data_IF_712956642040
#
_entry.id   IF_712956642040
#
_cell.length_a   1.000
_cell.length_b   1.000
_cell.length_c   1.000
_cell.angle_alpha   90.00
_cell.angle_beta   90.00
_cell.angle_gamma   90.00
#
_symmetry.space_group_name_H-M   'P 1'
#
loop_
_entity.id
_entity.type
_entity.pdbx_description
1 polymer ?
#
# COMPACT_ATOMS: atom_id res chain seq x y z
N UNK A 1 28.66 8.98 4.58
CA UNK A 1 28.14 10.27 3.69
C UNK A 1 26.42 10.21 3.59
N UNK A 2 25.31 11.28 3.74
CA UNK A 2 24.79 11.41 3.69
C UNK A 2 24.13 10.83 1.75
N UNK A 3 22.66 9.82 1.69
CA UNK A 3 22.74 9.23 0.60
C UNK A 3 22.24 10.11 -0.42
N UNK A 4 22.71 10.40 -1.79
CA UNK A 4 22.32 10.87 -2.49
C UNK A 4 22.24 9.74 -3.66
N UNK A 5 21.01 9.12 -3.72
CA UNK A 5 20.01 9.93 -4.93
C UNK A 5 20.21 9.55 -6.46
N UNK A 6 19.78 8.43 -6.22
CA UNK A 6 19.50 8.06 -7.86
C UNK A 6 17.87 7.41 -8.21
N UNK A 7 17.48 7.39 -9.21
CA UNK A 7 16.06 8.10 -9.69
C UNK A 7 15.14 6.60 -9.21
N UNK A 8 14.35 6.53 -8.95
CA UNK A 8 13.80 5.05 -8.15
C UNK A 8 12.38 4.72 -9.10
N UNK A 9 12.86 4.82 -10.25
CA UNK A 9 11.59 5.00 -11.12
C UNK A 9 11.05 3.33 -11.52
N UNK A 10 12.05 2.43 -11.52
CA UNK A 10 11.81 1.33 -11.92
C UNK A 10 11.45 0.25 -10.35
N UNK A 11 11.27 0.73 -9.05
CA UNK A 11 10.99 0.40 -7.94
C UNK A 11 9.68 0.52 -7.85
N UNK A 12 9.37 2.03 -8.09
CA UNK A 12 8.12 2.26 -8.23
C UNK A 12 7.32 1.92 -9.05
N UNK A 13 7.87 1.40 -10.68
CA UNK A 13 7.04 0.38 -11.24
C UNK A 13 6.63 -0.84 -11.02
N UNK A 14 7.52 -1.16 -10.24
CA UNK A 14 7.65 -2.85 -9.85
C UNK A 14 6.52 -2.48 -8.58
N UNK A 15 6.08 -1.55 -7.51
CA UNK A 15 5.15 -1.37 -6.82
C UNK A 15 4.14 -1.00 -6.91
N UNK A 16 3.96 -0.43 -8.03
CA UNK A 16 2.67 -0.69 -8.94
C UNK A 16 2.08 -1.46 -9.28
N UNK A 17 2.49 -2.57 -9.95
CA UNK A 17 2.24 -3.88 -10.44
C UNK A 17 2.09 -4.54 -9.02
N UNK A 18 2.99 -4.87 -7.99
CA UNK A 18 2.35 -5.29 -6.76
C UNK A 18 1.28 -4.90 -6.14
N UNK A 19 0.89 -3.90 -6.41
CA UNK A 19 -0.40 -2.65 -5.61
C UNK A 19 -1.45 -3.24 -6.53
N UNK A 20 -1.11 -3.49 -7.97
CA UNK A 20 -2.40 -3.32 -8.80
C UNK A 20 -2.74 -5.31 -8.33
N UNK A 21 -1.81 -5.84 -8.59
CA UNK A 21 -2.14 -7.65 -8.50
C UNK A 21 -2.64 -7.55 -7.09
N UNK A 22 -2.40 -6.67 -6.05
CA UNK A 22 -2.75 -7.05 -4.41
C UNK A 22 -4.22 -6.56 -4.26
N UNK A 23 -4.73 -5.70 -4.91
CA UNK A 23 -5.61 -4.54 -5.25
C UNK A 23 -6.94 -6.20 -6.39
N UNK A 24 -6.02 -6.48 -7.21
CA UNK A 24 -6.91 -7.32 -8.22
C UNK A 24 -6.97 -8.44 -7.49
N UNK A 25 -6.46 -9.00 -6.36
CA UNK A 25 -6.81 -10.27 -5.64
C UNK A 25 -7.21 -10.12 -4.71
N UNK A 26 -7.04 -9.04 -3.94
CA UNK A 26 -7.65 -8.70 -2.47
C UNK A 26 -8.94 -8.42 -2.81
N UNK A 27 -9.30 -7.73 -3.64
CA UNK A 27 -10.73 -7.26 -4.16
C UNK A 27 -11.84 -8.80 -4.10
N UNK A 28 -11.24 -9.79 -5.31
CA UNK A 28 -11.24 -10.95 -5.17
C UNK A 28 -11.56 -11.82 -4.17
N UNK A 29 -10.74 -11.78 -3.07
CA UNK A 29 -10.62 -13.19 -2.04
C UNK A 29 -11.50 -12.15 -1.01
N UNK A 30 -11.42 -11.07 -0.64
CA UNK A 30 -12.22 -10.17 -0.04
C UNK A 30 -13.41 -9.69 0.56
N UNK A 31 -14.23 -9.93 -0.86
CA UNK A 31 -15.50 -10.22 -1.39
C UNK A 31 -16.19 -10.74 -0.65
N UNK A 32 -15.78 -12.23 -0.27
CA UNK A 32 -16.25 -13.55 0.25
C UNK A 32 -15.59 -13.55 2.09
N UNK A 33 -14.89 -12.98 2.50
CA UNK A 33 -14.54 -12.91 3.65
C UNK A 33 -14.59 -12.27 4.76
N UNK A 34 -15.53 -10.92 4.24
CA UNK A 34 -15.37 -10.02 4.79
C UNK A 34 -15.76 -9.72 6.37
N UNK A 35 -15.12 -9.26 7.40
CA UNK A 35 -15.49 -8.02 8.56
C UNK A 35 -14.49 -7.97 9.39
N UNK A 36 -13.84 -9.19 10.36
CA UNK A 36 -12.79 -9.07 11.12
C UNK A 36 -11.49 -8.96 11.34
N UNK A 37 -10.54 -9.56 10.27
CA UNK A 37 -9.57 -9.49 10.28
C UNK A 37 -8.57 -8.35 9.81
N UNK A 38 -9.46 -7.53 8.96
CA UNK A 38 -8.35 -6.45 8.01
C UNK A 38 -7.35 -4.89 9.41
N UNK A 39 -8.22 -5.04 10.04
CA UNK A 39 -7.67 -4.17 11.33
C UNK A 39 -6.34 -4.52 11.67
N UNK A 40 -6.28 -6.00 12.21
CA UNK A 40 -4.78 -6.78 12.98
C UNK A 40 -4.04 -6.83 11.75
N UNK A 41 -4.18 -7.19 10.70
CA UNK A 41 -3.12 -7.64 9.64
C UNK A 41 -2.58 -5.97 9.00
N UNK A 42 -3.45 -5.18 9.54
CA UNK A 42 -2.88 -3.47 8.74
C UNK A 42 -2.22 -3.48 10.19
N UNK A 43 -1.80 -3.48 10.98
CA UNK A 43 -0.92 -3.25 12.61
C UNK A 43 0.45 -4.23 12.34
N UNK A 44 -0.22 -5.29 11.67
CA UNK A 44 1.31 -5.46 11.49
C UNK A 44 2.04 -5.18 10.14
N UNK A 45 1.20 -4.80 9.50
CA UNK A 45 1.96 -4.19 7.58
C UNK A 45 2.73 -3.54 8.22
N UNK A 46 1.80 -2.27 8.31
CA UNK A 46 1.97 -1.09 8.67
C UNK A 46 3.82 -1.00 9.47
N UNK A 47 4.18 -1.63 10.18
CA UNK A 47 6.15 -1.61 10.80
C UNK A 47 7.33 -1.71 9.78
N UNK A 48 6.49 -2.90 8.73
CA UNK A 48 7.46 -3.46 8.17
C UNK A 48 7.30 -2.66 6.44
N UNK A 49 6.46 -2.01 6.05
CA UNK A 49 6.01 -1.44 5.26
C UNK A 49 6.89 -0.01 5.62
N UNK A 50 7.25 0.45 6.82
CA UNK A 50 7.88 1.83 6.83
C UNK A 50 8.62 1.52 6.93
N UNK A 51 9.24 0.24 7.89
CA UNK A 51 10.88 -0.08 7.41
C UNK A 51 11.49 -0.82 6.49
N UNK A 52 10.73 -0.25 5.20
CA UNK A 52 11.27 -0.70 3.98
C UNK A 52 11.60 0.81 3.31
N UNK A 53 10.35 1.46 3.65
CA UNK A 53 10.63 2.80 2.71
C UNK A 53 11.76 3.57 3.58
N UNK A 54 11.96 3.07 5.04
CA UNK A 54 13.26 3.49 5.65
C UNK A 54 14.06 3.30 4.93
N UNK A 55 14.79 2.02 4.74
CA UNK A 55 15.84 1.51 3.98
C UNK A 55 16.27 1.90 2.56
N UNK A 56 14.88 2.03 1.86
CA UNK A 56 14.99 2.37 0.41
C UNK A 56 15.51 3.94 0.60
N UNK A 57 15.41 4.63 1.16
CA UNK A 57 15.33 6.26 0.91
C UNK A 57 16.22 6.48 2.11
N UNK A 58 16.81 5.92 3.11
CA UNK A 58 17.84 5.90 4.20
C UNK A 58 17.47 7.62 4.74
N UNK A 59 16.00 7.90 4.93
CA UNK A 59 15.56 8.99 5.58
C UNK A 59 15.41 8.68 7.11
N UNK A 60 15.38 9.93 7.98
CA UNK A 60 15.66 9.60 9.08
C UNK A 60 14.48 8.73 9.90
N UNK A 61 14.20 8.56 11.22
CA UNK A 61 13.33 8.08 11.86
C UNK A 61 12.28 9.19 12.35
N UNK A 62 12.32 10.35 12.22
CA UNK A 62 11.53 11.24 12.57
C UNK A 62 10.49 11.55 11.15
N UNK A 63 10.90 11.29 10.13
CA UNK A 63 9.83 11.39 8.98
C UNK A 63 8.88 10.44 8.73
N UNK A 64 7.79 11.37 8.69
CA UNK A 64 6.23 10.87 8.44
C UNK A 64 6.38 9.23 7.94
N UNK A 65 5.50 8.62 7.87
CA UNK A 65 5.62 7.27 7.39
C UNK A 65 4.86 7.64 5.52
N UNK A 66 3.98 8.56 5.30
CA UNK A 66 3.46 8.98 3.78
C UNK A 66 4.71 9.61 3.36
N UNK A 67 5.24 10.23 3.99
CA UNK A 67 6.33 11.23 2.87
C UNK A 67 7.64 10.34 2.90
N UNK A 68 7.73 9.46 3.66
CA UNK A 68 9.31 8.19 3.51
C UNK A 68 8.22 7.23 2.09
N UNK A 69 7.36 6.98 2.03
CA UNK A 69 6.89 6.49 1.05
C UNK A 69 6.54 6.54 -0.21
N UNK A 70 6.41 7.84 -0.03
CA UNK A 70 6.36 9.06 -1.09
C UNK A 70 7.90 9.17 -1.93
N UNK A 71 9.20 9.70 -0.93
CA UNK A 71 10.02 9.23 -1.40
C UNK A 71 10.83 8.30 -1.85
N UNK A 72 10.01 7.15 -1.08
CA UNK A 72 11.00 5.62 -1.67
C UNK A 72 10.17 5.36 -3.10
N UNK A 73 9.16 6.13 -3.65
CA UNK A 73 8.25 5.54 -4.96
C UNK A 73 7.21 4.63 -4.23
N UNK A 74 6.89 4.61 -3.57
CA UNK A 74 5.98 3.28 -2.47
C UNK A 74 4.26 4.43 -2.13
N UNK A 75 3.20 3.41 -2.39
CA UNK A 75 1.78 4.29 -1.97
C UNK A 75 2.00 3.95 -0.61
N UNK A 76 1.73 5.19 0.23
CA UNK A 76 1.16 5.31 1.50
C UNK A 76 0.61 3.93 1.89
N UNK A 77 0.73 3.09 2.70
CA UNK A 77 -0.44 2.39 3.49
C UNK A 77 -2.00 2.53 3.45
N UNK A 78 -1.86 4.20 3.92
CA UNK A 78 -3.35 4.45 3.78
C UNK A 78 -4.55 5.00 2.21
N UNK A 79 -3.46 4.92 1.68
CA UNK A 79 -4.21 5.93 0.46
C UNK A 79 -4.86 4.08 -0.28
N UNK A 80 -3.94 3.23 -0.15
CA UNK A 80 -3.52 1.79 -0.93
C UNK A 80 -5.05 1.20 0.60
N UNK A 81 -5.15 1.55 1.29
CA UNK A 81 -6.34 1.48 2.09
C UNK A 81 -7.58 1.26 1.28
N UNK A 82 -7.78 2.78 1.24
CA UNK A 82 -8.78 3.95 0.62
C UNK A 82 -9.30 3.46 -0.56
N UNK A 83 -8.04 3.14 -1.85
CA UNK A 83 -8.25 2.28 -2.89
C UNK A 83 -8.88 1.05 -2.99
N UNK A 84 -8.64 0.22 -1.68
CA UNK A 84 -9.16 -1.27 -1.63
C UNK A 84 -10.36 -0.64 -1.28
N UNK A 85 -10.82 0.15 -0.24
CA UNK A 85 -12.52 0.57 0.51
C UNK A 85 -13.14 0.64 -0.68
N UNK A 86 -12.60 1.94 -1.54
CA UNK A 86 -13.93 2.17 -3.06
C UNK A 86 -13.69 0.98 -3.80
N UNK A 87 -12.70 0.58 -4.29
CA UNK A 87 -13.06 -0.79 -5.20
C UNK A 87 -13.82 -1.52 -4.57
N UNK A 88 -13.79 -2.47 -3.27
CA UNK A 88 -14.97 -3.24 -2.94
C UNK A 88 -16.00 -2.20 -2.66
N UNK A 89 -16.15 -1.18 -2.44
CA UNK A 89 -18.07 -1.01 -2.73
C UNK A 89 -18.44 -0.86 -3.99
N UNK A 90 -17.28 -0.30 -4.73
CA UNK A 90 -17.50 -0.15 -6.25
C UNK A 90 -18.33 -1.80 -6.97
N UNK A 91 -17.55 -2.89 -6.39
CA UNK A 91 -17.70 -4.57 -6.69
C UNK A 91 -19.00 -4.97 -6.05
N UNK A 92 -19.33 -4.46 -4.91
CA UNK A 92 -20.24 -4.66 -3.71
C UNK A 92 -21.59 -3.95 -4.88
N UNK A 93 -21.48 -3.19 -5.09
CA UNK A 93 -22.69 -2.03 -6.01
C UNK A 93 -23.25 -3.02 -7.36
N UNK A 94 -21.83 -3.08 -7.45
CA UNK A 94 -21.93 -4.27 -9.35
C UNK A 94 -22.50 -5.37 -9.16
N UNK A 95 -22.22 -6.49 -7.46
CA UNK A 95 -23.54 -7.47 -7.33
C UNK A 95 -24.80 -6.94 -7.13
N UNK A 96 -25.50 -6.13 -6.54
CA UNK A 96 -26.51 -5.40 -6.42
C UNK A 96 -27.38 -5.44 -7.86
N UNK A 97 -26.67 -4.93 -8.96
CA UNK A 97 -27.42 -4.28 -9.87
C UNK A 97 -27.57 -5.38 -11.02
N UNK A 98 -27.22 -6.49 -10.58
CA UNK A 98 -26.96 -7.62 -11.89
C UNK A 98 -27.94 -9.01 -11.30
#
# INVERSE_FOLDING_TARGET
MPNLGGLKQKRSALLTSVITSLLTYGISVWADTQAAGVQESRRRIVPVYRRSALKVTSAFRTVSEDSVCVIAGMLPIAVLAGELQALYWHKKNDYVVS
#
